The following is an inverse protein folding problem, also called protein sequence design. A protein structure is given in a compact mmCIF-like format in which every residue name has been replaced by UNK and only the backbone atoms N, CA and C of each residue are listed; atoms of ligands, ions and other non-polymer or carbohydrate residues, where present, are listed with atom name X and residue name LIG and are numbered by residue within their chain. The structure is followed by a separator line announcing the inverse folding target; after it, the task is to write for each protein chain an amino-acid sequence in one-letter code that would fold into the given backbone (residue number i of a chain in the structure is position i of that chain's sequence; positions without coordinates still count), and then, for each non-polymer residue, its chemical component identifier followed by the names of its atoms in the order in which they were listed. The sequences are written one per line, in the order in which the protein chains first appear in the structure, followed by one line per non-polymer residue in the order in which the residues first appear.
data_IF_638552065164
#
_entry.id   IF_638552065164
#
_cell.length_a   1.000
_cell.length_b   1.000
_cell.length_c   1.000
_cell.angle_alpha   90.00
_cell.angle_beta   90.00
_cell.angle_gamma   90.00
#
_symmetry.space_group_name_H-M   'P 1'
#
loop_
_entity.id
_entity.type
_entity.pdbx_description
1 polymer ?
#
# COMPACT_ATOMS: atom_id res chain seq x y z
N UNK A 1 -19.10 1.08 -31.26
CA UNK A 1 -17.62 1.21 -31.47
C UNK A 1 -17.86 2.59 -30.51
N UNK A 2 -17.01 2.23 -29.42
CA UNK A 2 -16.57 3.45 -28.51
C UNK A 2 -15.33 2.49 -28.19
N UNK A 3 -14.03 2.85 -28.54
CA UNK A 3 -13.06 2.63 -28.19
C UNK A 3 -12.68 3.41 -26.80
N UNK A 4 -12.44 3.27 -25.85
CA UNK A 4 -11.93 4.18 -24.98
C UNK A 4 -10.65 3.15 -24.09
N UNK A 5 -9.61 4.48 -24.12
CA UNK A 5 -8.73 3.43 -23.99
C UNK A 5 -8.47 3.36 -22.02
N UNK A 6 -9.05 2.64 -21.49
CA UNK A 6 -8.66 1.97 -20.11
C UNK A 6 -7.45 1.87 -20.02
N UNK A 7 -6.94 2.54 -19.60
CA UNK A 7 -5.56 2.59 -18.30
C UNK A 7 -5.64 1.60 -17.80
N UNK A 8 -4.80 0.22 -18.27
CA UNK A 8 -5.18 -1.09 -17.21
C UNK A 8 -3.97 -0.61 -15.87
N UNK A 9 -4.54 -0.33 -14.49
CA UNK A 9 -3.96 0.10 -13.87
C UNK A 9 -3.19 -1.83 -13.13
N UNK A 10 -2.29 -2.46 -14.07
CA UNK A 10 -1.53 -4.01 -13.88
C UNK A 10 -0.70 -3.31 -12.48
N UNK A 11 -1.30 -3.92 -10.96
CA UNK A 11 -0.75 -3.68 -9.89
C UNK A 11 0.67 -4.64 -10.08
N UNK A 12 1.99 -3.96 -10.18
CA UNK A 12 3.86 -4.57 -10.54
C UNK A 12 4.16 -5.04 -9.22
N UNK A 13 4.80 -5.74 -8.74
CA UNK A 13 5.60 -5.98 -8.11
C UNK A 13 7.13 -5.34 -8.72
N UNK A 14 7.98 -4.50 -8.03
CA UNK A 14 8.97 -3.42 -8.40
C UNK A 14 10.18 -4.21 -7.91
N UNK A 15 10.85 -4.89 -8.69
CA UNK A 15 11.95 -5.51 -8.03
C UNK A 15 13.02 -4.18 -7.97
N UNK A 16 13.97 -3.56 -8.85
CA UNK A 16 14.74 -2.45 -8.82
C UNK A 16 14.78 -2.09 -10.02
N UNK A 17 16.05 -0.87 -9.98
CA UNK A 17 16.35 -0.49 -11.33
C UNK A 17 16.61 -0.96 -12.95
N UNK A 18 17.27 -2.59 -12.27
CA UNK A 18 17.51 -3.47 -13.37
C UNK A 18 16.45 -4.70 -13.61
N UNK A 19 15.39 -4.79 -12.99
CA UNK A 19 14.75 -5.99 -13.19
C UNK A 19 13.07 -5.60 -13.48
N UNK A 20 12.78 -6.50 -14.26
CA UNK A 20 11.58 -6.65 -15.05
C UNK A 20 10.15 -6.81 -14.04
N UNK A 21 9.29 -5.73 -14.10
CA UNK A 21 8.27 -5.31 -13.29
C UNK A 21 7.35 -7.20 -13.17
N UNK A 22 7.12 -7.81 -12.07
CA UNK A 22 5.68 -9.03 -11.95
C UNK A 22 5.02 -8.86 -11.81
N UNK A 23 3.60 -9.51 -12.49
CA UNK A 23 2.45 -9.23 -11.79
C UNK A 23 1.68 -9.79 -10.70
N UNK A 24 2.06 -9.70 -9.67
CA UNK A 24 1.12 -10.40 -8.82
C UNK A 24 -0.13 -11.16 -8.90
N UNK A 25 -0.59 -11.97 -9.07
CA UNK A 25 -2.10 -12.36 -9.39
C UNK A 25 -3.01 -12.38 -8.62
N UNK A 26 -2.35 -11.68 -7.23
CA UNK A 26 -4.06 -11.10 -6.64
C UNK A 26 -4.37 -9.86 -6.45
N UNK A 27 -3.34 -8.93 -7.01
CA UNK A 27 -3.43 -7.56 -7.47
C UNK A 27 -3.96 -7.13 -8.77
N UNK A 28 -3.20 -8.44 -9.99
CA UNK A 28 -4.16 -8.46 -10.96
C UNK A 28 -5.47 -8.27 -11.08
N UNK A 29 -6.03 -9.23 -10.12
CA UNK A 29 -7.74 -9.53 -10.08
C UNK A 29 -8.21 -7.87 -9.89
N UNK A 30 -7.50 -7.16 -9.24
CA UNK A 30 -8.22 -5.98 -8.94
C UNK A 30 -8.61 -5.16 -9.95
N UNK A 31 -8.25 -5.48 -11.17
CA UNK A 31 -8.27 -4.56 -12.02
C UNK A 31 -9.41 -5.01 -12.94
N UNK A 32 -10.32 -5.90 -12.21
CA UNK A 32 -11.58 -6.47 -12.76
C UNK A 32 -12.84 -7.06 -11.94
N UNK A 33 -12.24 -6.38 -10.57
CA UNK A 33 -13.06 -6.49 -9.20
C UNK A 33 -13.93 -4.97 -10.06
N UNK A 34 -15.22 -5.34 -9.31
CA UNK A 34 -15.79 -4.34 -9.43
C UNK A 34 -16.06 -3.19 -7.98
N UNK A 35 -16.13 -2.01 -7.70
CA UNK A 35 -15.77 -1.10 -6.83
C UNK A 35 -16.06 -1.23 -5.15
N UNK A 36 -17.33 -2.71 -5.27
CA UNK A 36 -17.85 -2.96 -3.73
C UNK A 36 -16.87 -4.41 -3.20
N UNK A 37 -16.53 -4.77 -4.55
CA UNK A 37 -15.55 -6.54 -3.80
C UNK A 37 -13.82 -5.60 -4.34
N UNK A 38 -13.68 -4.69 -4.66
CA UNK A 38 -12.25 -4.16 -4.93
C UNK A 38 -12.27 -3.85 -3.10
N UNK A 39 -13.24 -2.66 -2.28
CA UNK A 39 -13.01 -2.05 -1.24
C UNK A 39 -13.03 -3.29 -0.60
N UNK A 40 -13.66 -4.56 -0.38
CA UNK A 40 -14.40 -5.55 0.56
C UNK A 40 -12.84 -6.20 0.47
N UNK A 41 -12.19 -6.52 -0.80
CA UNK A 41 -10.31 -7.09 -0.99
C UNK A 41 -9.74 -6.53 -0.28
N UNK A 42 -9.63 -4.92 -0.26
CA UNK A 42 -8.45 -3.97 -0.09
C UNK A 42 -8.50 -4.19 1.44
N UNK A 43 -10.11 -3.86 2.13
CA UNK A 43 -10.33 -3.65 3.57
C UNK A 43 -9.63 -5.27 4.35
N UNK A 44 -9.56 -6.34 3.67
CA UNK A 44 -9.08 -7.54 4.32
C UNK A 44 -8.09 -7.84 4.34
N UNK A 45 -6.99 -7.22 3.22
CA UNK A 45 -5.37 -7.16 3.86
C UNK A 45 -5.04 -5.99 4.70
N UNK A 46 -5.89 -4.85 4.35
CA UNK A 46 -4.95 -3.77 5.19
C UNK A 46 -5.61 -3.71 6.39
N UNK A 47 -7.20 -4.27 7.14
CA UNK A 47 -7.19 -4.26 8.21
C UNK A 47 -6.68 -5.07 9.25
N UNK A 48 -6.08 -6.02 9.21
CA UNK A 48 -5.30 -6.83 10.34
C UNK A 48 -3.94 -6.43 10.21
N UNK A 49 -3.26 -5.76 11.21
CA UNK A 49 -2.03 -5.50 11.54
C UNK A 49 -0.90 -6.28 11.10
N UNK A 50 -1.36 -8.06 11.85
CA UNK A 50 -0.46 -8.95 11.78
C UNK A 50 -0.39 -9.22 10.35
N UNK A 51 -1.75 -9.72 10.14
CA UNK A 51 -1.84 -10.14 8.01
C UNK A 51 -1.23 -9.23 7.31
N UNK A 52 -1.18 -7.95 7.20
CA UNK A 52 -0.83 -6.97 7.09
C UNK A 52 1.26 -6.81 6.92
N UNK A 53 1.45 -7.27 8.05
CA UNK A 53 3.17 -7.10 7.90
C UNK A 53 3.78 -8.46 7.76
N UNK A 54 2.97 -9.55 7.36
CA UNK A 54 3.11 -10.87 6.80
C UNK A 54 3.43 -10.83 5.83
N UNK A 55 2.04 -10.38 4.76
CA UNK A 55 1.65 -9.53 3.23
C UNK A 55 3.07 -8.92 3.18
N UNK A 56 3.60 -7.61 3.82
CA UNK A 56 4.80 -6.80 3.47
C UNK A 56 5.93 -7.75 3.54
N UNK A 57 5.71 -8.46 4.51
CA UNK A 57 7.26 -9.23 4.64
C UNK A 57 7.61 -10.35 3.22
N UNK A 58 6.27 -10.89 2.70
CA UNK A 58 6.18 -12.18 1.49
C UNK A 58 6.66 -10.67 -0.04
N UNK A 59 6.07 -9.78 0.25
CA UNK A 59 5.90 -9.07 -1.10
C UNK A 59 6.40 -8.02 -1.31
N UNK A 60 7.16 -7.18 -0.03
CA UNK A 60 7.84 -6.35 -0.13
C UNK A 60 9.32 -6.97 -0.81
N UNK A 61 10.13 -6.48 -1.91
CA UNK A 61 11.24 -7.20 -2.08
C UNK A 61 12.56 -6.62 -0.99
N UNK A 62 13.59 -7.21 -1.29
CA UNK A 62 15.08 -6.64 -0.13
C UNK A 62 14.88 -5.46 -0.09
N UNK A 63 14.76 -4.52 -1.67
CA UNK A 63 15.10 -3.25 -1.83
C UNK A 63 13.94 -2.25 -1.00
N UNK A 64 12.92 -2.51 -0.87
CA UNK A 64 11.54 -2.03 0.00
C UNK A 64 11.31 -2.37 0.96
N UNK A 65 12.23 -3.83 1.67
CA UNK A 65 11.62 -3.82 2.72
C UNK A 65 12.04 -2.64 4.19
N UNK A 66 12.73 -1.45 3.98
CA UNK A 66 13.24 -1.12 4.96
C UNK A 66 12.07 0.20 4.76
N UNK A 67 10.73 0.06 3.94
CA UNK A 67 9.32 1.43 3.55
C UNK A 67 8.38 0.13 4.72
N UNK A 68 8.82 -0.76 4.91
CA UNK A 68 8.32 -1.91 5.87
C UNK A 68 7.28 -1.22 6.79
N UNK A 69 7.89 -0.87 8.23
CA UNK A 69 7.78 0.15 8.84
C UNK A 69 6.75 2.00 8.86
N UNK A 70 7.40 2.05 7.72
CA UNK A 70 7.00 3.17 6.90
C UNK A 70 5.75 3.20 6.98
N UNK A 71 5.63 2.58 6.10
CA UNK A 71 3.90 2.16 5.26
C UNK A 71 3.16 1.24 6.46
N UNK A 72 3.43 0.45 7.61
CA UNK A 72 2.74 0.27 8.93
C UNK A 72 2.92 1.43 9.74
N UNK A 73 3.36 2.48 9.92
CA UNK A 73 2.66 3.69 10.71
C UNK A 73 1.70 4.22 9.96
N UNK A 74 2.04 4.47 8.26
CA UNK A 74 0.81 5.16 7.93
C UNK A 74 -0.67 4.36 8.02
N UNK A 75 -0.55 3.06 7.84
CA UNK A 75 -1.55 1.67 8.06
C UNK A 75 -2.10 2.01 9.22
N UNK A 76 -1.92 2.66 10.17
CA UNK A 76 -1.93 2.57 11.50
C UNK A 76 -3.05 3.78 11.44
N UNK A 77 -2.19 5.03 10.77
CA UNK A 77 -3.22 6.32 10.78
C UNK A 77 -4.66 6.16 9.79
N UNK A 78 -4.67 5.69 9.23
CA UNK A 78 -5.41 5.46 7.45
C UNK A 78 -6.28 4.47 8.58
N UNK A 79 -6.30 3.19 9.30
CA UNK A 79 -7.35 2.23 10.04
C UNK A 79 -7.19 2.06 11.21
N UNK A 80 -6.82 3.31 12.07
CA UNK A 80 -7.44 3.23 13.43
C UNK A 80 -8.29 2.13 13.66
N UNK A 81 -7.34 1.28 14.94
CA UNK A 81 -8.09 0.46 15.43
C UNK A 81 -8.88 -0.99 14.39
N UNK A 82 -7.92 -1.24 13.85
CA UNK A 82 -7.99 -1.96 12.34
C UNK A 82 -9.68 -2.01 11.74
N UNK A 83 -10.16 -0.39 11.74
CA UNK A 83 -11.20 -0.34 11.31
C UNK A 83 -11.19 0.80 9.71
N UNK A 84 -11.87 1.26 9.19
CA UNK A 84 -12.04 2.28 8.35
C UNK A 84 -12.46 3.57 9.21
N UNK A 85 -12.01 4.76 8.85
CA UNK A 85 -12.64 5.63 9.94
C UNK A 85 -14.57 6.07 9.17
N UNK A 86 -15.09 6.28 10.12
CA UNK A 86 -16.40 6.12 10.01
C UNK A 86 -17.01 7.73 9.82
N UNK A 87 -15.76 8.69 9.72
CA UNK A 87 -15.81 10.06 10.12
C UNK A 87 -14.71 10.64 9.59
N UNK A 88 -14.68 11.54 8.78
CA UNK A 88 -13.39 12.23 8.25
C UNK A 88 -12.72 12.94 9.77
N UNK A 89 -11.16 12.66 9.50
CA UNK A 89 -10.50 13.39 9.92
C UNK A 89 -9.63 14.31 9.18
N UNK A 90 -9.86 15.55 8.98
CA UNK A 90 -9.61 17.07 8.59
C UNK A 90 -8.24 17.11 8.56
N UNK A 91 -7.57 16.11 9.92
CA UNK A 91 -6.29 16.28 9.75
C UNK A 91 -5.22 15.03 9.73
N UNK A 92 -6.09 13.97 8.80
CA UNK A 92 -5.62 12.71 8.46
C UNK A 92 -4.39 12.77 7.39
N UNK A 93 -4.68 14.03 6.52
CA UNK A 93 -3.96 14.11 5.49
C UNK A 93 -2.56 14.72 6.05
N UNK A 94 -2.64 15.76 7.18
CA UNK A 94 -0.82 16.26 7.77
C UNK A 94 -0.45 15.31 8.82
N UNK A 95 -1.48 14.50 9.25
CA UNK A 95 -0.60 13.07 10.13
C UNK A 95 0.34 12.11 9.19
N UNK A 96 -0.55 12.06 7.67
CA UNK A 96 0.03 11.19 7.42
C UNK A 96 1.45 11.90 6.43
N UNK A 97 1.81 13.16 6.56
CA UNK A 97 2.25 13.62 5.42
C UNK A 97 3.95 13.90 6.50
N UNK A 98 3.26 13.97 7.79
CA UNK A 98 4.64 14.07 8.99
C UNK A 98 4.69 12.60 8.84
N UNK A 99 4.01 11.42 9.02
CA UNK A 99 4.67 10.55 8.81
C UNK A 99 5.88 10.02 7.79
N UNK A 100 5.48 10.52 6.36
CA UNK A 100 6.17 9.92 5.65
C UNK A 100 7.33 11.15 6.24
N UNK A 101 7.26 12.28 6.21
CA UNK A 101 8.68 12.90 6.63
C UNK A 101 10.11 12.53 7.57
N UNK A 102 8.87 11.89 8.46
CA UNK A 102 9.79 10.87 9.99
C UNK A 102 10.53 10.15 9.48
N UNK A 103 9.59 9.29 8.74
CA UNK A 103 10.18 8.11 7.92
C UNK A 103 11.77 8.55 6.78
N UNK A 104 11.15 9.65 5.89
CA UNK A 104 12.74 9.94 4.94
C UNK A 104 13.41 10.43 6.08
N UNK A 105 13.54 11.05 7.05
CA UNK A 105 14.97 10.97 7.76
C UNK A 105 14.96 10.17 8.56
N UNK A 106 14.48 9.11 8.96
CA UNK A 106 14.96 7.55 10.04
C UNK A 106 16.12 6.97 8.86
N UNK A 107 15.51 7.08 7.69
CA UNK A 107 15.68 6.18 6.65
C UNK A 107 17.10 6.92 5.61
N UNK A 108 17.69 8.07 5.87
CA UNK A 108 18.93 8.90 6.02
C UNK A 108 19.99 8.43 6.87
N UNK A 109 19.07 7.97 8.16
CA UNK A 109 19.91 8.21 9.73
C UNK A 109 20.55 7.04 9.53
N UNK A 110 19.48 5.67 9.07
CA UNK A 110 20.03 4.40 8.45
C UNK A 110 20.95 4.10 7.14
N UNK A 111 20.97 5.53 6.45
CA UNK A 111 22.44 4.91 5.17
C UNK A 111 21.75 4.28 4.40
N UNK A 112 20.20 4.10 4.28
CA UNK A 112 19.60 3.34 3.24
C UNK A 112 19.71 3.92 1.44
#
# INVERSE_FOLDING_TARGET
MKRIFGYRKAVFRYLGPAERARVVPIYDRWNYLDTRELARNKTGLVAAERQFLKDIAELFTPYYQCLAQCVNRLRRLVFPMHSPWEREDRELYSKMRQALEDAQEELTRQGV
#
